data_IF_559870817671
#
_entry.id   IF_559870817671
#
_cell.length_a   1.000
_cell.length_b   1.000
_cell.length_c   1.000
_cell.angle_alpha   90.00
_cell.angle_beta   90.00
_cell.angle_gamma   90.00
#
_symmetry.space_group_name_H-M   'P 1'
#
loop_
_entity.id
_entity.type
_entity.pdbx_description
1 polymer ?
#
# COMPACT_ATOMS: atom_id res chain seq x y z
N UNK A 1 -73.40 66.36 20.73
CA UNK A 1 -72.29 66.83 19.89
C UNK A 1 -72.27 65.94 18.89
N UNK A 2 -72.61 65.64 17.78
CA UNK A 2 -72.18 64.41 17.22
C UNK A 2 -70.77 64.51 16.11
N UNK A 3 -70.26 63.73 15.87
CA UNK A 3 -69.13 63.87 15.28
C UNK A 3 -69.21 63.79 13.85
N UNK A 4 -69.02 64.29 12.75
CA UNK A 4 -68.78 64.92 11.33
C UNK A 4 -68.15 63.43 10.81
N UNK A 5 -68.87 63.15 9.93
CA UNK A 5 -68.58 61.87 9.13
C UNK A 5 -66.77 62.16 8.30
N UNK A 6 -65.83 61.68 8.23
CA UNK A 6 -64.33 62.03 7.22
C UNK A 6 -65.25 61.10 5.89
N UNK A 7 -64.71 62.43 5.01
CA UNK A 7 -65.20 62.30 3.62
C UNK A 7 -64.01 62.13 3.05
N UNK A 8 -64.00 60.59 2.81
CA UNK A 8 -63.08 59.28 2.24
C UNK A 8 -63.48 60.02 0.89
N UNK A 9 -61.93 60.86 0.69
CA UNK A 9 -61.75 60.74 -1.17
C UNK A 9 -61.84 60.01 -2.35
N UNK A 10 -62.83 59.26 -2.69
CA UNK A 10 -62.40 58.48 -3.51
C UNK A 10 -61.68 58.35 -4.72
N UNK A 11 -60.74 57.47 -4.63
CA UNK A 11 -59.75 58.00 -6.31
C UNK A 11 -60.46 57.70 -7.11
N UNK A 12 -59.84 59.25 -7.87
CA UNK A 12 -60.17 58.89 -9.58
C UNK A 12 -60.13 57.84 -10.31
N UNK A 13 -61.09 57.36 -10.57
CA UNK A 13 -61.12 55.96 -11.70
C UNK A 13 -59.75 55.67 -12.59
N UNK A 14 -59.76 56.80 -13.08
CA UNK A 14 -58.33 57.00 -14.14
C UNK A 14 -56.45 56.45 -13.19
N UNK A 15 -56.61 56.31 -11.64
CA UNK A 15 -56.14 56.38 -11.01
C UNK A 15 -55.95 54.44 -10.71
N UNK A 16 -57.00 54.15 -10.73
CA UNK A 16 -57.33 52.91 -10.20
C UNK A 16 -56.92 51.81 -11.91
N UNK A 17 -57.47 52.67 -12.98
CA UNK A 17 -56.75 52.09 -14.09
C UNK A 17 -55.60 51.68 -14.58
N UNK A 18 -54.77 53.09 -13.98
CA UNK A 18 -52.96 52.99 -14.43
C UNK A 18 -53.13 52.02 -12.86
N UNK A 19 -53.44 51.87 -12.52
CA UNK A 19 -52.32 50.73 -11.23
C UNK A 19 -52.71 49.39 -11.21
N UNK A 20 -54.17 49.07 -11.99
CA UNK A 20 -54.39 47.55 -12.43
C UNK A 20 -53.51 47.62 -14.05
N UNK A 21 -53.16 48.32 -14.74
CA UNK A 21 -52.27 47.98 -15.78
C UNK A 21 -51.05 48.02 -15.64
N UNK A 22 -50.29 48.62 -14.20
CA UNK A 22 -49.30 48.76 -13.68
C UNK A 22 -49.05 46.91 -12.88
N UNK A 23 -50.36 46.25 -12.16
CA UNK A 23 -50.02 45.60 -11.44
C UNK A 23 -49.77 44.10 -12.28
N UNK A 24 -50.97 44.29 -13.59
CA UNK A 24 -50.74 43.05 -14.38
C UNK A 24 -49.45 43.15 -15.22
N UNK A 25 -48.59 44.20 -15.54
CA UNK A 25 -47.51 44.50 -16.30
C UNK A 25 -45.82 43.89 -14.90
N UNK A 26 -46.90 43.82 -13.82
CA UNK A 26 -45.44 43.32 -12.97
C UNK A 26 -45.50 42.14 -12.52
N UNK A 27 -47.14 41.52 -12.87
CA UNK A 27 -47.18 40.16 -12.15
C UNK A 27 -46.87 39.30 -13.25
N UNK A 28 -47.04 40.11 -14.69
CA UNK A 28 -46.44 39.06 -15.96
C UNK A 28 -44.93 38.98 -16.13
N UNK A 29 -44.39 40.42 -15.27
CA UNK A 29 -43.10 40.48 -15.33
C UNK A 29 -42.10 39.19 -14.75
N UNK A 30 -43.09 39.09 -13.44
CA UNK A 30 -42.53 38.39 -12.12
C UNK A 30 -42.74 36.62 -12.68
N UNK A 31 -44.14 36.87 -13.61
CA UNK A 31 -44.29 34.99 -14.08
C UNK A 31 -43.10 35.11 -15.20
N UNK A 32 -42.77 35.51 -16.40
CA UNK A 32 -41.90 35.54 -16.85
C UNK A 32 -40.45 35.18 -16.25
N UNK A 33 -40.09 35.97 -15.15
CA UNK A 33 -38.80 36.05 -14.53
C UNK A 33 -38.80 34.54 -14.13
N UNK A 34 -40.30 34.13 -13.27
CA UNK A 34 -40.29 33.10 -12.52
C UNK A 34 -40.30 31.37 -13.50
N UNK A 35 -40.56 31.47 -14.39
CA UNK A 35 -40.34 30.66 -15.74
C UNK A 35 -38.96 30.93 -16.13
N UNK A 36 -38.30 31.15 -16.67
CA UNK A 36 -36.66 31.58 -17.14
C UNK A 36 -35.99 30.89 -16.18
N UNK A 37 -36.27 31.79 -14.46
CA UNK A 37 -35.63 30.89 -12.89
C UNK A 37 -35.77 29.32 -13.14
N UNK A 38 -36.88 28.88 -13.09
CA UNK A 38 -37.24 27.53 -13.32
C UNK A 38 -36.90 27.08 -14.60
N UNK A 39 -36.50 27.12 -15.65
CA UNK A 39 -36.33 26.73 -16.65
C UNK A 39 -34.35 26.51 -16.59
N UNK A 40 -34.12 27.31 -16.06
CA UNK A 40 -32.36 27.70 -15.82
C UNK A 40 -32.23 26.88 -14.61
N UNK A 41 -32.74 26.59 -13.54
CA UNK A 41 -32.76 25.41 -12.65
C UNK A 41 -32.96 24.05 -13.38
N UNK A 42 -34.18 23.70 -13.62
CA UNK A 42 -34.60 22.58 -14.13
C UNK A 42 -33.25 21.95 -15.52
N UNK A 43 -32.66 23.05 -16.11
CA UNK A 43 -31.72 22.53 -17.15
C UNK A 43 -30.23 22.02 -16.01
N UNK A 44 -29.73 23.08 -15.08
CA UNK A 44 -28.96 22.66 -14.26
C UNK A 44 -28.89 21.26 -13.87
N UNK A 45 -30.31 20.90 -12.79
CA UNK A 45 -30.22 20.06 -12.04
C UNK A 45 -30.20 18.79 -13.07
N UNK A 46 -30.96 18.71 -14.20
CA UNK A 46 -30.84 17.84 -15.41
C UNK A 46 -29.77 17.41 -15.82
N UNK A 47 -28.39 18.64 -15.72
CA UNK A 47 -27.26 18.30 -16.50
C UNK A 47 -26.68 17.54 -15.18
N UNK A 48 -26.61 17.99 -13.94
CA UNK A 48 -26.12 17.21 -12.81
C UNK A 48 -26.69 15.64 -12.48
N UNK A 49 -28.15 15.62 -12.66
CA UNK A 49 -28.76 14.45 -12.44
C UNK A 49 -27.83 13.33 -13.67
N UNK A 50 -28.62 13.94 -14.80
CA UNK A 50 -27.83 12.79 -16.16
C UNK A 50 -26.64 13.24 -16.44
N UNK A 51 -26.40 14.15 -17.16
CA UNK A 51 -25.34 14.10 -17.73
C UNK A 51 -23.78 14.33 -17.20
N UNK A 52 -23.90 14.54 -15.71
CA UNK A 52 -22.78 14.71 -14.96
C UNK A 52 -22.85 13.35 -13.97
N UNK A 53 -23.80 12.63 -13.76
CA UNK A 53 -24.17 11.65 -12.75
C UNK A 53 -23.09 10.52 -12.98
N UNK A 54 -22.92 10.25 -13.49
CA UNK A 54 -21.86 9.45 -13.12
C UNK A 54 -20.34 9.85 -12.81
N UNK A 55 -20.42 10.71 -13.20
CA UNK A 55 -18.43 11.38 -13.10
C UNK A 55 -19.01 11.99 -11.47
N UNK A 56 -19.89 12.73 -11.31
CA UNK A 56 -20.11 13.17 -9.70
C UNK A 56 -20.31 11.58 -8.93
N UNK A 57 -20.82 11.06 -8.83
CA UNK A 57 -21.34 9.59 -8.42
C UNK A 57 -19.25 8.63 -8.37
N UNK A 58 -18.88 9.13 -8.94
CA UNK A 58 -17.32 8.19 -9.28
C UNK A 58 -16.70 9.36 -8.32
N UNK A 59 -16.79 10.60 -8.33
CA UNK A 59 -15.98 11.56 -7.49
C UNK A 59 -16.26 11.41 -6.06
N UNK A 60 -17.95 11.04 -5.91
CA UNK A 60 -18.33 10.68 -4.60
C UNK A 60 -17.93 9.52 -3.97
N UNK A 61 -18.17 8.66 -4.89
CA UNK A 61 -17.85 7.16 -4.09
C UNK A 61 -16.00 7.15 -3.72
N UNK A 62 -15.28 7.75 -4.66
CA UNK A 62 -14.11 7.86 -4.44
C UNK A 62 -13.51 9.01 -2.70
N UNK A 63 -13.99 9.66 -2.47
CA UNK A 63 -14.55 10.16 -1.71
C UNK A 63 -14.59 9.88 -0.12
N UNK A 64 -15.82 8.67 -0.31
CA UNK A 64 -16.13 8.08 0.70
C UNK A 64 -15.73 6.33 0.61
N UNK A 65 -15.11 5.91 0.39
CA UNK A 65 -14.33 5.07 0.25
C UNK A 65 -12.95 5.10 0.58
N UNK A 66 -12.37 4.36 1.82
CA UNK A 66 -11.23 3.65 1.86
C UNK A 66 -10.72 2.45 0.98
N UNK A 67 -9.88 2.01 -0.22
CA UNK A 67 -9.42 1.23 -0.14
C UNK A 67 -8.28 0.82 0.36
N UNK A 68 -8.28 -0.58 1.03
CA UNK A 68 -7.24 -1.29 1.92
C UNK A 68 -7.04 -2.12 0.98
N UNK A 69 -5.49 -2.43 0.60
CA UNK A 69 -5.08 -3.45 -0.16
C UNK A 69 -4.54 -4.64 0.56
N UNK A 70 -4.82 -5.95 0.37
CA UNK A 70 -4.77 -6.98 1.09
C UNK A 70 -3.57 -7.71 0.29
N UNK A 71 -2.56 -7.83 0.70
CA UNK A 71 -1.28 -8.31 0.20
C UNK A 71 -1.85 -10.06 -0.04
N UNK A 72 -0.90 -10.49 -1.60
CA UNK A 72 -0.99 -11.92 -1.82
C UNK A 72 -0.15 -12.49 -0.87
N UNK A 73 -0.17 -13.24 -0.77
CA UNK A 73 1.05 -14.36 -0.32
C UNK A 73 1.64 -14.72 -1.50
N UNK A 74 3.26 -14.24 -1.75
CA UNK A 74 4.35 -15.15 -2.83
C UNK A 74 4.19 -16.85 -2.63
N UNK A 75 4.14 -17.00 -3.83
CA UNK A 75 4.20 -18.95 -3.46
C UNK A 75 5.43 -18.96 -3.48
N UNK A 76 5.21 -20.72 -2.64
CA UNK A 76 6.79 -21.23 -1.92
C UNK A 76 7.35 -21.88 -2.59
N UNK A 77 8.62 -22.06 -2.87
CA UNK A 77 9.39 -22.65 -4.00
C UNK A 77 10.30 -23.76 -3.14
N UNK A 78 10.06 -24.93 -3.66
CA UNK A 78 10.21 -26.21 -3.00
C UNK A 78 11.49 -26.96 -3.86
N UNK A 79 12.24 -28.20 -2.87
CA UNK A 79 12.82 -28.70 -3.71
C UNK A 79 11.99 -29.83 -4.22
N UNK A 80 12.70 -31.00 -4.77
CA UNK A 80 12.20 -32.54 -5.13
C UNK A 80 11.26 -33.04 -4.49
N UNK A 81 11.66 -32.99 -3.12
CA UNK A 81 11.26 -33.59 -1.79
C UNK A 81 10.28 -33.09 -0.97
N UNK A 82 9.90 -32.03 -1.39
CA UNK A 82 9.04 -31.17 -0.55
C UNK A 82 9.64 -30.21 0.47
N UNK A 83 11.27 -29.83 0.58
CA UNK A 83 12.00 -29.24 1.33
C UNK A 83 11.74 -27.62 1.21
N UNK A 84 11.30 -27.07 1.85
CA UNK A 84 11.13 -25.47 1.32
C UNK A 84 12.58 -24.77 1.46
N UNK A 85 12.38 -24.05 0.09
CA UNK A 85 13.90 -23.21 -0.79
C UNK A 85 13.26 -21.83 -0.13
N UNK A 86 12.12 -20.96 -0.40
CA UNK A 86 11.58 -20.37 -0.12
C UNK A 86 10.82 -20.05 0.20
N UNK A 87 10.18 -19.14 1.00
CA UNK A 87 8.63 -18.80 1.70
C UNK A 87 8.41 -17.55 1.59
N UNK A 88 6.83 -17.02 1.57
CA UNK A 88 6.68 -16.07 2.56
C UNK A 88 6.54 -15.74 4.18
N UNK A 89 7.08 -15.20 4.89
CA UNK A 89 6.81 -15.39 6.24
C UNK A 89 6.02 -14.06 6.79
N UNK A 90 5.24 -14.38 7.76
CA UNK A 90 4.48 -12.86 8.38
C UNK A 90 5.52 -11.64 8.43
N UNK A 91 5.47 -10.58 8.11
CA UNK A 91 5.82 -9.63 9.18
C UNK A 91 5.27 -8.42 9.00
N UNK A 92 5.80 -7.23 9.64
CA UNK A 92 5.16 -5.76 9.72
C UNK A 92 5.84 -5.19 9.63
N UNK A 93 5.27 -3.86 8.86
CA UNK A 93 5.77 -2.56 8.96
C UNK A 93 5.37 -1.71 10.26
N UNK A 94 6.01 -0.80 10.53
CA UNK A 94 6.02 0.14 11.80
C UNK A 94 6.14 1.40 11.14
N UNK A 95 5.80 1.98 10.98
CA UNK A 95 5.33 3.80 10.78
C UNK A 95 4.83 4.67 11.49
N UNK A 96 5.16 5.67 11.68
CA UNK A 96 4.59 6.95 12.37
C UNK A 96 3.68 8.03 11.45
N UNK A 97 2.20 8.60 11.68
CA UNK A 97 2.07 9.74 11.45
C UNK A 97 2.50 11.22 12.30
N UNK A 98 3.66 11.92 11.87
CA UNK A 98 3.32 12.88 12.36
C UNK A 98 2.40 14.10 12.69
N UNK A 99 2.13 14.07 12.02
CA UNK A 99 0.55 14.88 11.44
C UNK A 99 -0.17 14.16 12.44
N UNK A 100 -0.71 13.17 12.95
CA UNK A 100 -1.73 12.67 13.99
C UNK A 100 -0.81 12.87 15.51
N UNK A 101 0.64 12.55 15.37
CA UNK A 101 1.16 12.46 16.68
C UNK A 101 0.66 14.19 17.14
N UNK A 102 1.14 14.69 16.44
CA UNK A 102 1.15 16.08 16.73
C UNK A 102 -0.65 16.79 16.92
N UNK A 103 -1.25 16.75 16.22
CA UNK A 103 -3.06 16.49 16.50
C UNK A 103 -3.43 16.31 17.74
N UNK A 104 -2.99 14.68 18.36
CA UNK A 104 -3.43 14.79 19.54
C UNK A 104 -2.27 15.17 20.86
N UNK A 105 -1.50 15.94 20.44
CA UNK A 105 -0.59 16.70 21.57
C UNK A 105 0.11 15.32 21.98
N UNK A 106 0.95 14.37 21.66
CA UNK A 106 1.85 13.07 21.80
C UNK A 106 2.82 13.54 22.26
N UNK A 107 3.53 12.91 23.42
CA UNK A 107 4.95 13.31 23.51
C UNK A 107 5.72 13.02 23.20
N UNK A 108 6.37 13.37 21.75
CA UNK A 108 7.34 13.09 20.61
C UNK A 108 8.27 12.30 21.22
N UNK A 109 9.20 12.83 22.41
CA UNK A 109 10.24 12.36 22.98
C UNK A 109 10.10 10.91 23.75
N UNK A 110 8.74 10.70 24.34
CA UNK A 110 7.93 9.74 24.86
C UNK A 110 8.60 8.96 23.78
N UNK A 111 7.92 8.70 22.45
CA UNK A 111 7.61 7.43 21.19
C UNK A 111 8.77 7.80 20.88
N UNK A 112 10.05 8.66 20.38
CA UNK A 112 11.26 8.70 19.64
C UNK A 112 11.78 7.50 20.55
N UNK A 113 11.78 7.64 21.90
CA UNK A 113 13.05 7.20 22.83
C UNK A 113 12.16 5.98 23.07
N UNK A 114 11.39 5.36 23.29
CA UNK A 114 10.50 4.21 23.93
C UNK A 114 10.61 3.15 22.22
N UNK A 115 10.25 4.29 20.96
CA UNK A 115 10.73 3.14 19.56
C UNK A 115 12.10 2.85 19.39
N UNK A 116 12.79 4.05 19.19
CA UNK A 116 14.32 3.48 19.10
C UNK A 116 14.99 2.61 20.39
N UNK A 117 14.53 2.20 21.55
CA UNK A 117 15.13 1.19 22.42
C UNK A 117 14.18 -0.12 21.98
N UNK A 118 13.30 -0.18 21.17
CA UNK A 118 12.62 -1.43 20.51
C UNK A 118 13.02 -1.75 19.67
N UNK A 119 13.00 -0.91 18.51
CA UNK A 119 13.82 -1.06 16.91
C UNK A 119 15.03 -1.02 16.93
N UNK A 120 15.93 -0.72 17.69
CA UNK A 120 17.54 -0.32 17.82
C UNK A 120 17.48 0.27 16.77
N UNK A 121 16.83 1.68 16.53
CA UNK A 121 17.22 3.10 16.00
C UNK A 121 17.84 4.23 16.88
N UNK A 122 18.35 5.47 15.95
CA UNK A 122 18.31 6.19 16.77
C UNK A 122 17.46 7.10 16.84
N UNK A 123 16.92 7.71 18.14
CA UNK A 123 16.10 8.33 18.57
C UNK A 123 16.01 9.74 17.94
N UNK A 124 17.22 10.59 17.53
CA UNK A 124 17.41 11.43 16.52
C UNK A 124 16.86 10.97 15.35
N UNK A 125 17.17 10.24 15.05
CA UNK A 125 16.45 10.18 13.34
C UNK A 125 14.67 9.79 13.78
N UNK A 126 14.12 9.28 14.66
CA UNK A 126 12.95 9.59 14.63
C UNK A 126 12.23 10.48 14.78
N UNK A 127 12.74 11.86 15.54
CA UNK A 127 12.91 12.72 15.77
C UNK A 127 12.77 13.49 14.75
N UNK A 128 13.62 13.27 13.84
CA UNK A 128 13.67 14.61 12.43
C UNK A 128 12.76 13.62 11.45
N UNK A 129 12.05 12.66 11.42
CA UNK A 129 10.97 11.98 10.88
C UNK A 129 9.51 13.11 11.43
N UNK A 130 9.69 13.10 12.48
CA UNK A 130 8.45 13.60 13.55
C UNK A 130 8.36 15.37 13.28
N UNK A 131 9.39 15.84 12.62
CA UNK A 131 9.83 17.40 12.11
C UNK A 131 8.53 17.12 10.89
N UNK A 132 8.62 16.33 9.95
CA UNK A 132 7.75 16.79 9.06
C UNK A 132 6.00 16.88 9.32
N UNK A 133 5.77 17.78 9.87
CA UNK A 133 4.24 18.23 10.52
C UNK A 133 2.97 18.03 9.47
N UNK A 134 3.26 17.73 8.61
CA UNK A 134 2.86 17.51 7.71
C UNK A 134 2.53 16.05 6.68
N UNK A 135 3.34 15.35 7.37
CA UNK A 135 3.63 13.74 6.70
C UNK A 135 2.73 12.80 7.87
N UNK A 136 1.57 12.06 6.87
CA UNK A 136 0.67 11.17 7.68
C UNK A 136 1.79 9.71 7.37
N UNK A 137 2.77 9.38 6.87
CA UNK A 137 2.99 8.28 6.71
C UNK A 137 4.93 8.62 6.64
N UNK A 138 5.50 8.34 8.31
CA UNK A 138 7.07 7.90 7.80
C UNK A 138 7.63 6.75 8.31
N UNK A 139 8.15 6.15 8.03
CA UNK A 139 8.58 4.75 7.90
C UNK A 139 9.99 4.59 8.65
N UNK A 140 9.53 3.75 9.94
CA UNK A 140 10.69 3.77 10.93
C UNK A 140 11.29 2.25 10.46
N UNK A 141 10.72 1.11 10.07
CA UNK A 141 11.09 -0.13 10.35
C UNK A 141 10.05 -0.82 9.08
N UNK A 142 10.71 -1.65 8.34
CA UNK A 142 10.47 -2.49 7.32
C UNK A 142 10.46 -4.19 7.54
N UNK A 143 9.18 -4.65 7.61
CA UNK A 143 9.34 -6.18 7.23
C UNK A 143 9.99 -7.02 8.71
N UNK A 144 9.68 -5.72 9.65
CA UNK A 144 10.06 -6.53 11.16
C UNK A 144 9.41 -8.08 11.73
N UNK A 145 9.90 -8.46 12.30
CA UNK A 145 9.30 -9.57 12.80
C UNK A 145 8.15 -9.49 13.66
N UNK A 146 7.46 -10.45 14.03
CA UNK A 146 6.11 -11.03 14.51
C UNK A 146 6.58 -10.27 16.32
N UNK A 147 7.70 -10.59 16.85
CA UNK A 147 8.04 -10.83 18.14
C UNK A 147 9.00 -8.75 18.58
N UNK A 148 9.12 -8.26 17.18
CA UNK A 148 9.19 -6.88 17.75
C UNK A 148 7.90 -6.17 17.21
N UNK A 149 7.10 -6.05 16.46
CA UNK A 149 5.67 -5.95 16.30
C UNK A 149 5.52 -5.89 17.58
N UNK A 150 4.82 -6.97 18.34
CA UNK A 150 4.75 -7.47 19.39
C UNK A 150 4.70 -5.94 20.58
N UNK A 151 5.96 -6.50 20.69
CA UNK A 151 7.07 -4.96 21.71
C UNK A 151 6.48 -3.85 21.12
N UNK A 152 6.01 -3.30 20.04
CA UNK A 152 5.71 -1.87 19.52
C UNK A 152 4.08 -1.98 19.72
N UNK A 153 3.15 -3.15 20.26
CA UNK A 153 1.90 -3.32 20.21
C UNK A 153 1.56 -2.87 21.49
N UNK A 154 2.65 -3.77 22.76
CA UNK A 154 2.51 -3.63 24.06
C UNK A 154 2.77 -2.00 24.05
N UNK A 155 3.99 -1.57 23.69
CA UNK A 155 4.36 -0.20 23.87
C UNK A 155 3.14 0.89 23.59
N UNK A 156 2.42 1.19 22.55
CA UNK A 156 1.11 1.89 21.73
C UNK A 156 0.30 1.21 22.86
N UNK A 157 0.12 0.53 23.70
CA UNK A 157 -1.42 0.14 24.27
C UNK A 157 -0.64 0.95 25.41
N UNK A 158 0.09 0.56 26.09
CA UNK A 158 0.80 0.66 27.67
C UNK A 158 0.72 2.37 27.87
N UNK A 159 0.92 2.93 26.45
CA UNK A 159 1.37 4.53 27.08
C UNK A 159 -0.26 5.33 25.93
N UNK A 160 -0.98 4.63 25.38
CA UNK A 160 -2.06 4.68 24.65
C UNK A 160 -1.84 5.86 23.61
N UNK A 161 -0.82 5.29 22.56
CA UNK A 161 0.08 6.19 21.31
C UNK A 161 -1.11 6.37 20.64
N UNK A 162 -0.96 7.46 19.95
CA UNK A 162 -1.60 7.93 19.23
C UNK A 162 -0.84 8.00 18.02
N UNK A 163 -1.04 7.85 16.36
CA UNK A 163 0.27 8.39 15.41
C UNK A 163 1.24 7.40 15.37
N UNK A 164 1.11 6.14 16.03
CA UNK A 164 2.01 4.57 15.69
C UNK A 164 1.40 4.19 15.16
N UNK A 165 1.54 3.50 14.01
CA UNK A 165 0.71 2.32 13.68
C UNK A 165 1.78 0.85 12.90
N UNK A 166 1.06 0.14 12.63
CA UNK A 166 1.64 -1.14 12.24
C UNK A 166 0.90 -1.99 11.47
N UNK A 167 1.30 -2.56 10.13
CA UNK A 167 0.76 -2.75 9.02
C UNK A 167 1.09 -3.97 8.89
N UNK A 168 0.15 -5.02 8.69
CA UNK A 168 0.64 -6.23 7.93
C UNK A 168 1.86 -6.19 6.46
N UNK A 169 2.61 -6.97 6.68
CA UNK A 169 2.75 -7.21 6.06
C UNK A 169 3.64 -8.63 4.99
N UNK A 170 4.34 -8.96 4.20
CA UNK A 170 4.91 -10.09 3.85
C UNK A 170 6.62 -10.01 3.71
N UNK A 171 7.50 -11.20 4.46
CA UNK A 171 8.79 -11.23 4.28
C UNK A 171 9.38 -12.44 3.33
N UNK A 172 9.89 -12.11 2.26
CA UNK A 172 10.56 -13.42 1.77
C UNK A 172 11.55 -14.15 2.60
N UNK A 173 11.72 -15.60 2.70
CA UNK A 173 12.44 -15.63 3.97
C UNK A 173 13.28 -17.12 3.08
N UNK A 174 14.62 -17.04 3.26
CA UNK A 174 14.96 -18.26 2.60
C UNK A 174 15.99 -19.54 4.06
N UNK A 175 15.03 -20.20 4.17
CA UNK A 175 15.63 -21.22 5.29
C UNK A 175 16.85 -21.83 4.95
N UNK A 176 17.24 -22.02 3.86
CA UNK A 176 18.61 -22.88 3.47
C UNK A 176 19.68 -21.73 3.30
N UNK A 177 19.59 -20.61 3.86
CA UNK A 177 20.61 -19.18 3.50
C UNK A 177 21.31 -19.09 2.64
N UNK A 178 22.44 -19.87 1.74
CA UNK A 178 23.36 -19.34 0.88
C UNK A 178 23.01 -20.88 0.15
N UNK A 179 22.66 -21.25 0.58
CA UNK A 179 22.13 -23.04 -0.43
C UNK A 179 21.65 -22.59 -1.43
N UNK A 180 22.08 -22.79 -3.02
CA UNK A 180 21.57 -22.68 -4.54
C UNK A 180 21.65 -21.10 -4.79
N UNK A 181 21.96 -20.44 -3.97
CA UNK A 181 21.78 -19.19 -3.99
C UNK A 181 21.99 -18.29 -5.19
N UNK A 182 22.25 -18.69 -6.45
CA UNK A 182 22.45 -18.32 -7.84
C UNK A 182 21.29 -18.67 -8.52
N UNK A 183 20.78 -20.30 -8.14
CA UNK A 183 20.26 -20.70 -8.86
C UNK A 183 18.36 -20.40 -8.45
N UNK A 184 18.26 -20.23 -6.82
CA UNK A 184 16.86 -20.06 -6.22
C UNK A 184 17.26 -18.28 -6.06
N UNK A 185 17.95 -17.55 -6.23
CA UNK A 185 17.51 -16.06 -6.85
C UNK A 185 17.02 -15.36 -4.97
N UNK A 186 17.02 -13.65 -5.37
CA UNK A 186 16.41 -13.33 -4.38
C UNK A 186 15.26 -12.04 -4.59
N UNK A 187 14.66 -11.74 -3.97
CA UNK A 187 13.42 -10.47 -4.42
C UNK A 187 13.31 -9.29 -3.76
N UNK A 188 13.47 -8.13 -4.38
CA UNK A 188 13.27 -7.48 -3.82
C UNK A 188 11.76 -6.54 -3.57
N UNK A 189 12.19 -5.20 -3.62
CA UNK A 189 10.34 -4.32 -2.91
C UNK A 189 9.67 -4.01 -4.59
N UNK A 190 10.37 -4.89 -5.40
CA UNK A 190 9.99 -4.73 -7.46
C UNK A 190 9.12 -6.07 -7.25
N UNK A 191 9.95 -7.15 -6.89
CA UNK A 191 9.39 -8.96 -6.86
C UNK A 191 10.62 -9.32 -6.91
N UNK A 192 10.76 -10.18 -7.96
CA UNK A 192 12.03 -11.44 -8.29
C UNK A 192 13.02 -10.25 -8.99
N UNK A 193 14.42 -10.37 -8.34
CA UNK A 193 15.70 -9.65 -8.77
C UNK A 193 16.36 -10.89 -9.67
N UNK A 194 16.76 -11.76 -8.85
CA UNK A 194 17.72 -12.83 -9.65
C UNK A 194 16.48 -14.30 -9.81
N UNK A 195 17.35 -14.95 -10.30
CA UNK A 195 16.83 -16.88 -10.29
C UNK A 195 15.84 -16.96 -10.19
N UNK A 196 15.55 -17.93 -9.40
CA UNK A 196 14.22 -18.62 -10.20
C UNK A 196 12.75 -17.66 -9.67
N UNK A 197 13.02 -16.63 -8.64
CA UNK A 197 12.47 -16.06 -8.53
C UNK A 197 12.13 -14.89 -9.25
N UNK A 198 13.31 -14.44 -10.23
CA UNK A 198 13.12 -13.60 -11.13
C UNK A 198 12.48 -14.34 -12.38
N UNK A 199 12.96 -15.32 -12.56
CA UNK A 199 12.14 -16.37 -14.11
C UNK A 199 10.75 -16.54 -13.95
N UNK A 200 10.53 -16.56 -12.55
CA UNK A 200 8.90 -17.25 -12.05
C UNK A 200 8.28 -16.01 -11.19
N UNK A 201 8.34 -14.58 -11.99
CA UNK A 201 8.29 -13.91 -11.08
C UNK A 201 6.16 -13.63 -10.73
N UNK A 202 5.91 -13.86 -12.24
CA UNK A 202 4.42 -13.29 -12.87
C UNK A 202 3.61 -14.84 -11.70
N UNK A 203 3.73 -15.79 -11.65
CA UNK A 203 3.26 -17.22 -11.40
C UNK A 203 3.61 -17.19 -9.81
N UNK A 204 4.78 -16.24 -9.19
CA UNK A 204 5.19 -16.72 -7.78
C UNK A 204 4.39 -15.30 -7.00
N UNK A 205 4.01 -14.00 -7.90
CA UNK A 205 3.93 -13.03 -7.30
C UNK A 205 2.17 -13.09 -6.03
N UNK A 206 1.66 -13.70 -7.12
CA UNK A 206 -0.19 -13.26 -7.54
C UNK A 206 -0.62 -12.77 -7.34
N UNK A 207 -2.08 -12.20 -7.04
CA UNK A 207 -3.20 -11.13 -7.41
C UNK A 207 -3.77 -10.39 -5.85
N UNK A 208 -3.09 -9.29 -5.79
CA UNK A 208 -3.88 -8.45 -4.01
C UNK A 208 -5.40 -8.54 -4.11
N UNK A 209 -5.77 -8.77 -3.00
CA UNK A 209 -7.19 -7.97 -2.98
C UNK A 209 -6.91 -6.80 -2.58
N UNK A 210 -8.40 -6.70 -2.06
CA UNK A 210 -8.51 -5.29 -1.73
C UNK A 210 -10.02 -5.54 -1.26
N UNK A 211 -9.90 -4.53 -0.16
CA UNK A 211 -11.31 -3.98 1.15
C UNK A 211 -11.76 -2.58 0.66
N UNK A 212 -12.98 -2.59 0.63
CA UNK A 212 -13.38 -1.04 -0.24
C UNK A 212 -14.57 -0.69 1.18
N UNK A 213 -14.01 -0.02 2.07
CA UNK A 213 -15.01 0.52 3.23
C UNK A 213 -15.13 2.16 2.88
N UNK A 214 -16.45 2.13 3.27
CA UNK A 214 -17.19 3.19 3.47
C UNK A 214 -16.48 4.02 4.65
N UNK A 215 -16.35 5.19 4.06
CA UNK A 215 -16.04 6.39 5.27
C UNK A 215 -16.86 7.67 5.24
N UNK A 216 -17.31 8.12 6.84
CA UNK A 216 -17.86 9.18 7.42
C UNK A 216 -17.07 10.42 6.24
N UNK A 217 -17.49 11.53 6.97
CA UNK A 217 -16.87 12.82 6.38
C UNK A 217 -15.83 13.10 7.46
N UNK A 218 -15.55 12.76 8.36
CA UNK A 218 -14.37 13.05 9.17
C UNK A 218 -13.28 11.29 9.07
N UNK A 219 -13.69 10.80 8.05
CA UNK A 219 -12.59 9.93 7.57
C UNK A 219 -12.76 8.50 8.76
N UNK A 220 -13.48 8.17 9.39
CA UNK A 220 -13.75 7.15 9.86
C UNK A 220 -14.32 6.51 9.28
N UNK A 221 -13.81 4.63 9.30
CA UNK A 221 -14.90 3.80 9.27
C UNK A 221 -15.96 3.65 9.37
N UNK A 222 -17.72 3.74 8.46
CA UNK A 222 -18.24 3.54 8.66
C UNK A 222 -18.99 1.89 8.81
N UNK A 223 -19.01 1.68 9.98
CA UNK A 223 -18.95 0.04 10.22
C UNK A 223 -20.72 -0.37 9.65
N UNK A 224 -21.30 -1.08 9.13
CA UNK A 224 -21.94 -1.56 8.78
C UNK A 224 -22.85 -0.98 7.27
N UNK A 225 -21.96 -0.41 6.38
CA UNK A 225 -22.60 -0.03 5.14
C UNK A 225 -22.03 -0.07 3.88
N UNK A 226 -21.83 -1.28 3.12
CA UNK A 226 -20.52 -1.80 2.07
C UNK A 226 -19.56 -2.18 2.19
N UNK A 227 -19.24 -3.00 3.08
CA UNK A 227 -17.69 -3.65 2.92
C UNK A 227 -17.80 -4.84 1.35
N UNK A 228 -16.67 -4.10 0.28
CA UNK A 228 -16.59 -4.91 -0.94
C UNK A 228 -15.14 -5.76 -0.77
N UNK A 229 -15.48 -7.00 -1.08
CA UNK A 229 -14.37 -7.87 -0.48
C UNK A 229 -13.65 -8.26 -1.77
N UNK A 230 -12.50 -8.05 -2.05
CA UNK A 230 -11.53 -8.78 -3.40
C UNK A 230 -10.59 -9.20 -2.67
N UNK A 231 -10.61 -11.07 -2.32
CA UNK A 231 -9.77 -11.65 -1.82
C UNK A 231 -8.63 -11.71 -2.67
N UNK A 232 -7.51 -12.05 -1.99
CA UNK A 232 -6.35 -11.77 -2.52
C UNK A 232 -5.79 -13.29 -3.22
N UNK A 233 -5.50 -13.11 -4.10
CA UNK A 233 -4.66 -14.71 -4.73
C UNK A 233 -3.49 -15.25 -4.73
N UNK A 234 -3.32 -15.59 -3.74
CA UNK A 234 -1.94 -16.33 -3.54
C UNK A 234 -1.09 -16.88 -5.04
N UNK A 235 -0.08 -16.37 -4.98
CA UNK A 235 0.83 -16.78 -5.97
C UNK A 235 1.08 -18.14 -6.09
N UNK A 236 1.00 -19.34 -7.53
CA UNK A 236 1.61 -20.15 -7.63
C UNK A 236 2.96 -21.12 -6.71
N UNK A 237 2.87 -22.32 -6.13
CA UNK A 237 4.06 -23.13 -5.24
C UNK A 237 4.61 -23.39 -6.57
N UNK A 238 6.15 -23.10 -6.83
CA UNK A 238 7.00 -23.81 -7.55
C UNK A 238 7.75 -25.02 -7.09
N UNK A 239 7.38 -26.14 -7.52
CA UNK A 239 8.41 -27.56 -7.07
C UNK A 239 9.56 -28.00 -8.40
N UNK A 240 11.11 -27.51 -8.05
CA UNK A 240 12.21 -27.74 -8.51
C UNK A 240 12.28 -29.42 -8.52
N UNK A 241 13.20 -29.57 -9.90
CA UNK A 241 13.95 -30.25 -9.56
C UNK A 241 15.11 -30.83 -8.95
N UNK A 242 15.79 -29.78 -7.87
CA UNK A 242 16.65 -29.81 -6.83
C UNK A 242 16.41 -30.38 -6.13
N UNK A 243 17.51 -31.37 -5.51
CA UNK A 243 17.91 -31.72 -4.38
C UNK A 243 18.06 -31.42 -3.31
N UNK A 244 17.89 -30.88 -1.85
CA UNK A 244 18.58 -30.05 -1.17
C UNK A 244 20.23 -30.81 -1.03
N UNK A 245 20.05 -31.96 -0.81
CA UNK A 245 21.29 -33.25 -0.41
C UNK A 245 22.35 -32.84 -1.62
N UNK A 246 21.89 -32.97 -2.99
CA UNK A 246 22.95 -33.08 -3.32
C UNK A 246 23.45 -31.77 -3.32
N UNK A 247 22.67 -31.00 -3.71
CA UNK A 247 23.05 -29.25 -3.99
C UNK A 247 24.24 -29.17 -2.47
N UNK A 248 23.85 -29.36 -1.48
CA UNK A 248 24.66 -29.17 -0.57
C UNK A 248 26.40 -29.72 -0.48
N UNK A 249 26.15 -31.38 -1.07
CA UNK A 249 27.51 -32.25 -1.52
C UNK A 249 27.85 -31.17 -2.62
N UNK A 250 27.63 -30.88 -4.03
CA UNK A 250 28.31 -29.84 -4.90
C UNK A 250 28.74 -28.59 -4.28
N UNK A 251 27.88 -28.11 -3.79
CA UNK A 251 28.42 -26.53 -3.25
C UNK A 251 29.95 -26.84 -2.34
N UNK A 252 30.02 -27.81 -1.68
CA UNK A 252 31.30 -28.36 -0.51
C UNK A 252 32.32 -28.67 -1.69
N UNK A 253 31.84 -29.66 -2.65
CA UNK A 253 33.09 -30.37 -3.47
C UNK A 253 33.88 -28.58 -3.99
N UNK A 254 32.65 -27.91 -4.82
CA UNK A 254 33.04 -26.67 -5.39
C UNK A 254 34.00 -25.76 -4.90
N UNK A 255 33.38 -25.49 -3.52
CA UNK A 255 34.17 -24.73 -2.59
C UNK A 255 35.54 -25.32 -2.09
N UNK A 256 35.89 -26.62 -2.07
CA UNK A 256 36.88 -27.37 -1.77
C UNK A 256 37.68 -27.21 -2.97
N UNK A 257 37.58 -27.18 -4.62
CA UNK A 257 38.45 -27.25 -5.53
C UNK A 257 38.82 -25.73 -5.55
N UNK A 258 37.96 -24.67 -4.97
CA UNK A 258 38.41 -23.50 -5.41
C UNK A 258 39.58 -22.82 -4.48
N UNK A 259 39.45 -23.49 -3.22
CA UNK A 259 40.21 -23.39 -2.34
C UNK A 259 41.93 -24.10 -2.27
N UNK A 260 41.84 -25.17 -3.18
CA UNK A 260 42.75 -26.08 -3.40
C UNK A 260 43.46 -25.27 -4.79
N UNK A 261 42.96 -25.16 -5.74
CA UNK A 261 43.75 -24.76 -7.05
C UNK A 261 43.37 -23.16 -7.32
N UNK A 262 42.73 -22.11 -6.30
CA UNK A 262 42.69 -21.03 -6.12
C UNK A 262 42.65 -20.06 -7.63
N UNK A 263 41.19 -20.77 -8.19
CA UNK A 263 41.40 -19.97 -9.79
C UNK A 263 41.40 -18.72 -9.76
N UNK A 264 41.24 -18.13 -8.76
CA UNK A 264 40.87 -16.71 -8.13
C UNK A 264 39.77 -16.28 -9.03
N UNK A 265 38.91 -16.71 -10.15
CA UNK A 265 37.23 -16.37 -11.01
C UNK A 265 35.96 -17.50 -10.82
N UNK A 266 36.38 -18.14 -9.47
CA UNK A 266 34.82 -18.63 -9.62
C UNK A 266 35.09 -20.17 -9.75
N UNK A 267 34.38 -21.10 -9.06
CA UNK A 267 34.14 -22.32 -9.63
C UNK A 267 32.72 -22.94 -9.96
N UNK A 268 32.61 -23.71 -11.08
CA UNK A 268 30.84 -24.05 -11.26
C UNK A 268 30.88 -25.41 -10.94
N UNK A 269 29.48 -26.10 -11.02
CA UNK A 269 29.28 -27.12 -11.17
C UNK A 269 27.78 -27.74 -11.27
N UNK A 270 27.31 -28.38 -11.71
CA UNK A 270 26.29 -28.85 -12.70
C UNK A 270 25.58 -30.52 -11.81
N UNK A 271 24.82 -30.93 -11.26
CA UNK A 271 24.32 -32.31 -11.43
C UNK A 271 23.17 -32.48 -12.28
N UNK A 272 23.62 -33.14 -13.11
CA UNK A 272 21.64 -33.88 -13.65
C UNK A 272 21.78 -34.91 -13.82
N UNK A 273 20.20 -35.95 -14.08
CA UNK A 273 20.25 -37.01 -14.30
C UNK A 273 20.02 -37.25 -15.52
N UNK A 274 21.09 -38.28 -15.86
CA UNK A 274 21.35 -38.50 -17.44
C UNK A 274 19.57 -39.09 -18.07
N UNK A 275 18.74 -39.39 -17.32
CA UNK A 275 17.64 -40.30 -18.06
C UNK A 275 16.63 -39.33 -18.23
N UNK A 276 16.25 -38.51 -17.21
CA UNK A 276 15.38 -37.55 -17.12
C UNK A 276 15.85 -35.49 -17.78
N UNK A 277 16.57 -35.81 -18.29
CA UNK A 277 17.54 -34.28 -17.99
C UNK A 277 17.17 -33.38 -16.69
N UNK A 278 16.90 -33.87 -15.65
CA UNK A 278 16.30 -33.39 -14.34
C UNK A 278 17.87 -32.35 -14.06
N UNK A 279 17.78 -31.17 -13.58
CA UNK A 279 18.86 -30.66 -12.89
C UNK A 279 18.73 -30.85 -11.57
N UNK A 280 19.67 -31.28 -10.56
CA UNK A 280 19.43 -31.76 -9.62
C UNK A 280 20.33 -31.21 -8.71
N UNK A 281 21.41 -30.13 -8.99
CA UNK A 281 22.36 -29.34 -8.49
C UNK A 281 22.63 -28.76 -9.52
N UNK A 282 22.81 -27.44 -8.90
CA UNK A 282 23.99 -26.14 -10.11
C UNK A 282 24.40 -25.36 -8.61
N UNK A 283 25.70 -25.29 -8.31
CA UNK A 283 26.49 -24.53 -7.51
C UNK A 283 27.71 -23.37 -8.83
N UNK A 284 27.55 -22.11 -8.33
CA UNK A 284 28.39 -20.95 -8.94
C UNK A 284 29.37 -20.29 -7.56
N UNK A 285 30.25 -20.10 -7.32
CA UNK A 285 30.72 -19.54 -6.29
C UNK A 285 31.37 -17.85 -7.16
N UNK A 286 31.12 -16.51 -5.86
CA UNK A 286 30.67 -17.10 -4.97
C UNK A 286 29.46 -17.40 -4.19
N UNK A 287 29.43 -18.19 -3.57
CA UNK A 287 27.63 -18.21 -2.55
C UNK A 287 27.41 -16.48 -2.22
N UNK A 288 26.17 -16.03 -1.74
CA UNK A 288 25.82 -15.03 -0.63
C UNK A 288 24.56 -15.76 0.06
N UNK A 289 24.46 -14.28 1.01
CA UNK A 289 23.35 -14.97 1.66
C UNK A 289 21.64 -14.23 0.85
N UNK A 290 20.62 -15.73 0.66
CA UNK A 290 19.43 -14.93 -0.09
C UNK A 290 18.80 -13.83 0.90
N UNK A 291 18.71 -13.80 2.16
CA UNK A 291 18.31 -13.06 2.92
C UNK A 291 19.35 -11.81 3.70
N UNK A 292 20.21 -11.17 2.83
CA UNK A 292 21.24 -10.58 3.03
C UNK A 292 21.42 -10.46 1.82
N UNK A 293 20.91 -10.24 0.37
CA UNK A 293 21.70 -9.87 -0.91
C UNK A 293 22.30 -9.03 -1.13
N UNK A 294 21.98 -7.41 -0.05
CA UNK A 294 22.74 -6.21 -0.73
C UNK A 294 23.82 -6.01 -0.59
N UNK A 295 24.80 -6.48 0.12
CA UNK A 295 26.43 -6.51 0.07
C UNK A 295 27.23 -7.49 -0.86
N UNK A 296 27.07 -8.39 -1.59
CA UNK A 296 27.59 -9.19 -2.22
C UNK A 296 27.23 -8.99 -3.76
N UNK A 297 25.99 -8.34 -3.75
CA UNK A 297 25.23 -7.92 -4.85
C UNK A 297 25.61 -6.26 -5.23
N UNK A 298 26.15 -5.63 -4.41
CA UNK A 298 27.01 -4.19 -4.69
C UNK A 298 28.36 -4.58 -4.79
N UNK A 299 28.63 -5.58 -4.63
CA UNK A 299 30.44 -6.13 -4.83
C UNK A 299 30.35 -6.31 -6.29
N UNK A 300 29.34 -7.73 -6.35
CA UNK A 300 29.25 -7.61 -7.97
C UNK A 300 29.43 -6.96 -8.76
N UNK A 301 28.18 -6.03 -8.70
CA UNK A 301 27.91 -4.96 -9.76
C UNK A 301 28.78 -3.70 -9.63
N UNK A 302 29.84 -3.58 -8.94
CA UNK A 302 31.06 -2.89 -8.80
C UNK A 302 32.08 -4.01 -9.61
N UNK A 303 32.45 -5.33 -9.32
CA UNK A 303 33.69 -5.81 -10.02
C UNK A 303 33.37 -5.93 -11.38
N UNK A 304 31.98 -6.19 -11.74
CA UNK A 304 31.86 -6.56 -13.29
C UNK A 304 31.72 -4.93 -13.96
N UNK A 305 31.98 -3.77 -13.53
CA UNK A 305 31.93 -2.30 -14.16
C UNK A 305 33.44 -2.41 -14.43
N UNK A 306 34.09 -2.26 -13.81
CA UNK A 306 35.87 -2.45 -13.94
C UNK A 306 36.33 -2.79 -15.29
N UNK A 307 36.67 -2.49 -16.24
CA UNK A 307 37.25 -3.27 -17.86
C UNK A 307 36.06 -3.35 -18.73
N UNK A 308 36.00 -2.26 -19.51
CA UNK A 308 36.41 -2.12 -20.68
C UNK A 308 36.11 -0.60 -21.43
#
# INVERSE_FOLDING_TARGET
MAPRPQNQKRRPESARRANRIIQTRTLLLLGVFGVLTFVLLFTQLYRWQITEHDELQSVAVRQQTLRTTVEASRGTIYDRNGTILAMSASAEDIFISPKEIIENDQNQNLIANGLAEILDLDPADILKKMEKTNSQYEELKKKADDELADKVREFINENDLKGVFIRPTSKRTYPKGTLASQVIGFTNDLGGAMGLEAAYNDELTGENGMVVTARDRDGRSVLYQYDQYFDAENGCDLHTTLDTTIQYYLEKGVQELEARFGTGKGAEGIVMDVNTGAVLAMASLPTYDLNSPGTVYNDFLTSGMTEE
#
